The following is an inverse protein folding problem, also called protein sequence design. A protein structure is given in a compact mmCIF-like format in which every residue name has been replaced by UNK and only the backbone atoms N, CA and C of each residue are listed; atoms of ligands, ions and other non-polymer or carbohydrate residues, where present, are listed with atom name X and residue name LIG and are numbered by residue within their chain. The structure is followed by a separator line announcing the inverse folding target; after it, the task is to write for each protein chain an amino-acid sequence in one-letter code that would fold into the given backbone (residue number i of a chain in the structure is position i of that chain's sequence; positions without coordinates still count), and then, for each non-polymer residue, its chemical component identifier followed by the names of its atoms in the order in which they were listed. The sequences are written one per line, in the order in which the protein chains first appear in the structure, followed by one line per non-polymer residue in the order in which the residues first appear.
data_IF_147864125840
#
_entry.id   IF_147864125840
#
_cell.length_a   1.000
_cell.length_b   1.000
_cell.length_c   1.000
_cell.angle_alpha   90.00
_cell.angle_beta   90.00
_cell.angle_gamma   90.00
#
_symmetry.space_group_name_H-M   'P 1'
#
loop_
_entity.id
_entity.type
_entity.pdbx_description
1 polymer ?
#
# COMPACT_ATOMS: atom_id res chain seq x y z
N UNK A 1 -33.34 17.92 -56.33
CA UNK A 1 -32.96 18.74 -55.01
C UNK A 1 -32.78 17.42 -54.09
N UNK A 2 -31.60 16.68 -53.90
CA UNK A 2 -31.80 16.07 -52.98
C UNK A 2 -31.05 16.53 -51.75
N UNK A 3 -31.47 16.75 -50.61
CA UNK A 3 -31.12 17.42 -48.85
C UNK A 3 -30.50 16.01 -48.32
N UNK A 4 -28.93 15.94 -48.23
CA UNK A 4 -28.03 15.43 -47.32
C UNK A 4 -28.05 15.79 -46.18
N UNK A 5 -29.27 14.99 -45.74
CA UNK A 5 -28.89 15.47 -43.98
C UNK A 5 -27.73 14.73 -43.38
N UNK A 6 -27.15 15.99 -43.23
CA UNK A 6 -25.47 15.37 -42.50
C UNK A 6 -25.50 15.73 -41.07
N UNK A 7 -25.82 14.18 -40.79
CA UNK A 7 -25.40 13.98 -38.89
C UNK A 7 -24.95 14.27 -38.30
N UNK A 8 -24.92 15.78 -37.99
CA UNK A 8 -23.13 15.55 -36.85
C UNK A 8 -23.31 14.73 -35.36
N UNK A 9 -22.84 13.59 -35.54
CA UNK A 9 -22.33 13.27 -34.34
C UNK A 9 -21.44 13.52 -33.54
N UNK A 10 -21.93 14.40 -32.39
CA UNK A 10 -20.61 15.59 -31.81
C UNK A 10 -20.15 14.12 -30.53
N UNK A 11 -18.87 13.77 -30.85
CA UNK A 11 -18.23 13.33 -29.91
C UNK A 11 -17.60 13.89 -28.85
N UNK A 12 -18.60 13.85 -27.60
CA UNK A 12 -18.54 13.99 -26.29
C UNK A 12 -17.48 13.18 -25.76
N UNK A 13 -16.46 13.63 -26.19
CA UNK A 13 -14.87 13.36 -25.32
C UNK A 13 -15.77 13.23 -23.84
N UNK A 14 -16.31 12.71 -22.98
CA UNK A 14 -16.31 12.94 -21.46
C UNK A 14 -14.60 12.49 -21.31
N UNK A 15 -13.73 13.77 -21.14
CA UNK A 15 -12.63 13.64 -19.94
C UNK A 15 -13.28 13.27 -19.03
N UNK A 16 -12.90 12.19 -18.65
CA UNK A 16 -12.81 11.23 -17.34
C UNK A 16 -12.09 12.59 -16.13
N UNK A 17 -12.62 14.05 -15.94
CA UNK A 17 -11.79 14.74 -14.85
C UNK A 17 -11.38 13.63 -13.43
N UNK A 18 -10.41 13.88 -13.63
CA UNK A 18 -9.53 12.95 -12.22
C UNK A 18 -10.12 13.99 -11.14
N UNK A 19 -10.48 13.86 -10.01
CA UNK A 19 -11.36 14.75 -9.41
C UNK A 19 -9.96 14.75 -8.35
N UNK A 20 -9.33 16.20 -8.69
CA UNK A 20 -8.16 16.78 -8.19
C UNK A 20 -8.60 17.47 -6.32
N UNK A 21 -8.53 16.40 -5.22
CA UNK A 21 -8.56 17.42 -4.18
C UNK A 21 -7.77 18.33 -3.57
N UNK A 22 -8.11 19.46 -3.58
CA UNK A 22 -7.48 20.63 -2.79
C UNK A 22 -7.46 20.30 -1.46
N UNK A 23 -6.44 20.37 -0.94
CA UNK A 23 -6.07 20.14 0.39
C UNK A 23 -5.31 21.43 1.10
N UNK A 24 -5.38 22.37 2.42
CA UNK A 24 -4.53 23.07 3.08
C UNK A 24 -3.51 22.39 4.25
N UNK A 25 -2.46 22.77 4.05
CA UNK A 25 -1.73 22.12 5.23
C UNK A 25 -0.66 22.97 5.82
N UNK A 26 -0.83 23.41 6.83
CA UNK A 26 -0.07 24.88 6.99
C UNK A 26 -0.40 25.98 6.77
N UNK A 27 -1.48 26.43 5.54
CA UNK A 27 -1.89 27.48 5.12
C UNK A 27 -1.13 27.14 3.67
N UNK A 28 -0.56 26.18 3.17
CA UNK A 28 0.10 26.00 2.00
C UNK A 28 -1.01 24.89 1.12
N UNK A 29 -1.17 25.66 0.00
CA UNK A 29 -2.20 25.05 -0.46
C UNK A 29 -1.44 23.54 -1.47
N UNK A 30 -2.19 22.94 -1.51
CA UNK A 30 -1.71 21.27 -2.08
C UNK A 30 -2.70 20.71 -3.02
N UNK A 31 -2.36 19.36 -3.69
CA UNK A 31 -3.63 19.08 -4.12
C UNK A 31 -3.03 17.48 -4.72
N UNK A 32 -4.10 16.22 -3.59
CA UNK A 32 -3.87 15.11 -4.19
C UNK A 32 -4.79 15.20 -5.89
N UNK A 33 -3.97 13.99 -6.61
CA UNK A 33 -4.70 13.32 -7.51
C UNK A 33 -4.55 11.85 -7.63
N UNK A 34 -5.47 11.48 -7.88
CA UNK A 34 -5.68 10.08 -8.34
C UNK A 34 -4.97 10.03 -9.24
N UNK A 35 -4.26 9.09 -9.78
CA UNK A 35 -3.55 8.94 -11.36
C UNK A 35 -3.67 7.29 -11.66
N UNK A 36 -4.15 6.49 -12.64
CA UNK A 36 -4.40 5.20 -13.00
C UNK A 36 -2.88 4.74 -13.87
N UNK A 37 -2.27 3.77 -13.32
CA UNK A 37 -1.88 3.74 -14.62
C UNK A 37 -1.00 1.69 -14.21
N UNK A 38 -0.21 1.51 -15.05
CA UNK A 38 0.55 -0.04 -14.54
C UNK A 38 1.56 -0.04 -13.90
N UNK A 39 2.11 -1.25 -13.17
CA UNK A 39 3.44 -1.11 -12.70
C UNK A 39 4.19 -1.90 -14.10
N UNK A 40 5.47 -2.00 -14.14
CA UNK A 40 6.19 -2.51 -15.30
C UNK A 40 5.42 -4.16 -15.57
N UNK A 41 5.72 -5.14 -14.58
CA UNK A 41 4.71 -5.84 -14.92
C UNK A 41 3.33 -5.96 -15.55
N UNK A 42 2.72 -4.81 -15.74
CA UNK A 42 1.70 -4.75 -16.47
C UNK A 42 0.21 -5.16 -15.34
N UNK A 43 0.74 -4.66 -14.30
CA UNK A 43 -0.03 -4.79 -13.38
C UNK A 43 -1.18 -3.52 -12.95
N UNK A 44 -2.70 -3.32 -12.85
CA UNK A 44 -3.28 -1.95 -12.61
C UNK A 44 -3.16 -1.36 -11.55
N UNK A 45 -2.47 -0.12 -11.33
CA UNK A 45 -2.24 0.75 -10.48
C UNK A 45 -2.75 2.15 -10.02
N UNK A 46 -3.67 2.31 -8.93
CA UNK A 46 -4.00 3.44 -8.64
C UNK A 46 -3.01 4.10 -7.76
N UNK A 47 -2.70 5.40 -7.89
CA UNK A 47 -1.64 6.38 -7.37
C UNK A 47 -2.17 7.74 -6.47
N UNK A 48 -1.40 7.84 -5.27
CA UNK A 48 -1.90 9.19 -4.45
C UNK A 48 -0.81 10.07 -4.70
N UNK A 49 -1.28 10.80 -5.78
CA UNK A 49 0.15 11.78 -6.10
C UNK A 49 -0.34 13.08 -5.41
N UNK A 50 0.68 13.78 -4.79
CA UNK A 50 0.73 14.95 -4.19
C UNK A 50 1.39 15.93 -4.60
N UNK A 51 0.54 17.07 -5.39
CA UNK A 51 1.00 18.02 -5.94
C UNK A 51 1.53 19.60 -5.11
N UNK A 52 2.02 20.61 -5.58
CA UNK A 52 1.76 21.88 -5.32
C UNK A 52 2.26 22.88 -6.57
N UNK A 53 1.32 23.75 -7.18
CA UNK A 53 1.13 23.56 -8.17
C UNK A 53 1.75 22.61 -9.39
N UNK A 54 2.36 22.65 -10.22
CA UNK A 54 2.51 21.97 -11.88
C UNK A 54 3.57 20.89 -11.15
N UNK A 55 4.44 21.33 -10.03
CA UNK A 55 5.06 20.25 -9.20
C UNK A 55 4.82 19.04 -8.17
N UNK A 56 4.72 17.70 -8.96
CA UNK A 56 4.87 16.47 -8.27
C UNK A 56 6.06 16.43 -7.34
N UNK A 57 5.30 16.44 -6.10
CA UNK A 57 5.90 16.14 -4.38
C UNK A 57 5.86 14.78 -4.28
N UNK A 58 5.16 14.07 -4.48
CA UNK A 58 5.19 12.33 -3.38
C UNK A 58 4.13 11.99 -4.28
N UNK A 59 4.41 10.61 -4.15
CA UNK A 59 3.42 9.57 -4.74
C UNK A 59 3.12 8.32 -3.98
N UNK A 60 2.08 7.81 -3.83
CA UNK A 60 1.71 6.85 -2.74
C UNK A 60 0.59 6.09 -3.34
N UNK A 61 0.65 4.72 -3.32
CA UNK A 61 0.07 3.55 -3.88
C UNK A 61 -1.56 3.72 -3.14
N UNK A 62 -2.39 3.88 -4.02
CA UNK A 62 -3.84 4.14 -3.70
C UNK A 62 -4.79 2.37 -3.51
N UNK A 63 -4.52 1.53 -5.00
CA UNK A 63 -4.64 0.95 -4.99
C UNK A 63 -3.35 -0.30 -5.88
N UNK A 64 -3.24 -1.65 -5.53
CA UNK A 64 -2.61 -2.39 -6.61
C UNK A 64 -3.17 -3.60 -6.07
N UNK A 65 -2.94 -4.40 -7.35
CA UNK A 65 -4.10 -6.01 -7.28
C UNK A 65 -2.87 -6.64 -7.85
N UNK A 66 -1.79 -7.56 -7.62
CA UNK A 66 -1.22 -8.66 -8.60
C UNK A 66 -1.81 -10.06 -7.93
N UNK A 67 -1.45 -10.85 -9.09
CA UNK A 67 -1.70 -11.85 -9.28
C UNK A 67 -2.63 -12.73 -10.20
N UNK A 68 -2.80 -13.92 -9.98
CA UNK A 68 -3.73 -14.80 -10.67
C UNK A 68 -4.85 -15.00 -9.69
N UNK A 69 -6.06 -16.58 -10.94
CA UNK A 69 -7.13 -17.02 -10.12
C UNK A 69 -6.61 -18.18 -9.06
N UNK A 70 -5.28 -18.43 -8.75
CA UNK A 70 -4.78 -19.49 -7.62
C UNK A 70 -4.13 -18.24 -6.53
N UNK A 71 -3.70 -16.90 -6.77
CA UNK A 71 -2.74 -16.24 -5.76
C UNK A 71 -3.09 -14.47 -5.78
N UNK A 72 -3.70 -14.11 -4.87
CA UNK A 72 -4.15 -12.99 -4.83
C UNK A 72 -3.30 -11.80 -4.02
N UNK A 73 -2.79 -11.35 -4.30
CA UNK A 73 -2.35 -10.17 -3.50
C UNK A 73 -2.62 -8.26 -3.95
N UNK A 74 -3.13 -7.51 -2.85
CA UNK A 74 -3.35 -6.18 -2.74
C UNK A 74 -2.34 -5.31 -1.89
N UNK A 75 -2.02 -4.28 -2.66
CA UNK A 75 -1.65 -3.43 -1.49
C UNK A 75 -3.06 -2.10 -1.66
N UNK A 76 -3.62 -1.61 -0.71
CA UNK A 76 -4.24 -0.39 -0.48
C UNK A 76 -3.44 0.82 0.48
N UNK A 77 -4.08 1.80 0.16
CA UNK A 77 -3.60 2.81 0.70
C UNK A 77 -4.47 4.14 0.77
N UNK A 78 -4.26 5.21 1.73
CA UNK A 78 -4.92 6.19 1.95
C UNK A 78 -4.52 6.97 1.92
N UNK A 79 -4.78 8.57 3.16
CA UNK A 79 -4.01 9.50 3.52
C UNK A 79 -4.95 10.13 4.48
N UNK A 80 -4.29 10.98 5.43
CA UNK A 80 -4.87 11.81 6.68
C UNK A 80 -4.23 12.58 6.42
N UNK A 81 -4.40 13.91 6.41
CA UNK A 81 -4.04 15.34 6.82
C UNK A 81 -4.78 16.01 8.07
N UNK A 82 -3.65 15.71 9.11
CA UNK A 82 -3.88 16.64 10.28
C UNK A 82 -2.92 17.69 10.59
N UNK A 83 -3.43 19.20 11.11
CA UNK A 83 -2.44 19.78 11.40
C UNK A 83 -1.02 20.26 10.05
N UNK A 84 -0.28 20.30 10.78
CA UNK A 84 0.90 20.81 9.74
C UNK A 84 1.11 18.89 9.13
N UNK A 85 0.54 17.92 9.32
CA UNK A 85 1.44 16.58 8.91
C UNK A 85 0.43 16.22 7.93
N UNK A 86 0.79 15.31 7.00
CA UNK A 86 0.45 14.34 5.99
C UNK A 86 0.98 13.09 6.29
N UNK A 87 -0.28 11.93 6.52
CA UNK A 87 0.06 11.08 6.86
C UNK A 87 -0.11 9.94 5.62
N UNK A 88 1.16 8.99 5.17
CA UNK A 88 0.17 7.83 4.45
C UNK A 88 -0.21 6.21 5.25
N UNK A 89 -0.91 5.97 4.80
CA UNK A 89 -1.22 4.61 5.02
C UNK A 89 -1.43 3.71 4.30
N UNK A 90 -0.33 2.44 4.19
CA UNK A 90 -0.33 1.34 2.78
C UNK A 90 -0.78 -0.02 4.16
N UNK A 91 -1.45 -1.01 3.35
CA UNK A 91 -2.12 -2.22 4.25
C UNK A 91 -1.77 -3.01 3.07
N UNK A 92 -1.29 -4.28 3.16
CA UNK A 92 -0.93 -5.46 2.19
C UNK A 92 -1.62 -6.65 2.81
N UNK A 93 -2.26 -7.46 1.91
CA UNK A 93 -2.55 -8.43 2.16
C UNK A 93 -2.62 -9.73 0.72
N UNK A 94 -2.59 -10.99 1.14
CA UNK A 94 -2.77 -12.03 0.31
C UNK A 94 -3.36 -13.24 0.59
N UNK A 95 -4.21 -13.42 -0.39
CA UNK A 95 -4.95 -15.26 -0.53
C UNK A 95 -4.30 -16.03 -1.73
N UNK A 96 -4.04 -16.98 -1.41
CA UNK A 96 -3.61 -18.22 -1.78
C UNK A 96 -4.22 -19.38 -1.91
N UNK A 97 -4.66 -19.89 -2.82
CA UNK A 97 -5.14 -21.65 -2.72
C UNK A 97 -4.25 -22.32 -2.10
N UNK A 98 -3.17 -22.34 -2.40
CA UNK A 98 -2.11 -23.69 -2.29
C UNK A 98 -1.91 -23.05 -0.58
N UNK A 99 -1.56 -22.09 -0.56
CA UNK A 99 -0.80 -21.65 0.84
C UNK A 99 0.87 -21.67 0.50
N UNK A 100 1.28 -21.61 -0.83
CA UNK A 100 2.81 -21.48 -0.38
C UNK A 100 3.20 -20.46 -0.55
N UNK A 101 2.14 -19.12 -1.01
CA UNK A 101 2.49 -17.33 -1.38
C UNK A 101 1.82 -16.33 -0.72
N UNK A 102 1.64 -16.54 0.55
CA UNK A 102 0.67 -15.93 1.33
C UNK A 102 1.54 -15.04 1.65
N UNK A 103 1.83 -13.64 0.73
CA UNK A 103 2.79 -12.40 0.86
C UNK A 103 2.49 -11.65 -0.44
N UNK A 104 2.64 -10.53 -0.28
CA UNK A 104 3.12 -9.38 1.18
C UNK A 104 1.94 -9.37 2.25
N UNK A 105 1.96 -9.65 3.66
CA UNK A 105 1.23 -8.94 4.40
C UNK A 105 1.44 -8.02 5.51
N UNK A 106 0.41 -6.91 6.07
CA UNK A 106 1.41 -6.15 6.66
C UNK A 106 0.81 -4.89 6.65
N UNK A 107 0.98 -3.70 7.34
CA UNK A 107 0.97 -2.38 7.30
C UNK A 107 2.15 -1.43 7.36
N UNK A 108 1.85 0.06 6.54
CA UNK A 108 2.96 0.65 6.64
C UNK A 108 2.47 2.28 7.24
N UNK A 109 3.06 3.28 7.76
CA UNK A 109 2.91 4.57 7.94
C UNK A 109 3.63 5.36 7.90
N UNK A 110 3.84 6.17 7.08
CA UNK A 110 4.49 7.21 6.78
C UNK A 110 3.79 8.58 7.13
N UNK A 111 5.02 9.63 7.89
CA UNK A 111 4.35 10.74 8.57
C UNK A 111 5.42 11.81 7.50
N UNK A 112 4.91 12.98 7.15
CA UNK A 112 5.04 13.93 6.55
C UNK A 112 4.95 15.15 7.40
N UNK A 113 5.92 15.57 7.96
CA UNK A 113 5.65 17.32 8.38
C UNK A 113 5.56 18.52 6.99
N UNK A 114 4.79 19.20 6.93
CA UNK A 114 4.68 20.93 5.93
C UNK A 114 4.76 22.07 6.76
N UNK A 115 6.29 22.55 6.02
CA UNK A 115 6.80 23.63 6.90
C UNK A 115 5.79 24.45 6.31
N UNK A 116 6.65 26.02 6.85
CA UNK A 116 5.51 27.33 6.86
C UNK A 116 5.92 27.34 5.28
N UNK A 117 6.87 26.88 4.67
CA UNK A 117 7.23 27.59 3.26
C UNK A 117 6.37 26.23 2.28
N UNK A 118 6.02 25.23 3.03
CA UNK A 118 5.12 24.32 2.14
C UNK A 118 6.46 23.58 1.53
N UNK A 119 7.17 23.20 2.17
CA UNK A 119 8.78 21.89 2.00
C UNK A 119 7.42 21.03 2.95
N UNK A 120 7.72 19.67 1.77
CA UNK A 120 7.21 18.31 2.40
C UNK A 120 8.45 17.54 3.26
N UNK A 121 8.81 16.90 4.25
CA UNK A 121 9.91 15.79 4.70
C UNK A 121 9.00 14.46 5.72
N UNK A 122 9.47 13.93 5.23
CA UNK A 122 9.35 12.90 6.10
C UNK A 122 10.20 12.71 7.47
N UNK A 123 9.30 12.17 8.48
CA UNK A 123 9.85 12.62 10.02
C UNK A 123 9.51 11.05 10.43
N UNK A 124 8.89 10.10 9.96
CA UNK A 124 8.79 9.23 10.37
C UNK A 124 7.89 8.33 9.53
N UNK A 125 8.76 6.92 9.61
CA UNK A 125 8.26 5.74 8.62
C UNK A 125 8.27 4.92 9.69
N UNK A 126 7.55 3.96 9.73
CA UNK A 126 7.17 2.53 9.73
C UNK A 126 6.45 1.55 9.39
N UNK A 127 7.00 0.35 9.74
CA UNK A 127 6.33 -0.63 9.31
C UNK A 127 6.17 -1.70 9.53
N UNK A 128 5.63 -2.49 9.63
CA UNK A 128 5.13 -4.18 9.84
C UNK A 128 5.15 -4.91 8.67
N UNK A 129 5.54 -6.12 8.01
CA UNK A 129 5.13 -7.13 6.87
C UNK A 129 5.53 -7.99 7.68
N UNK A 130 4.84 -9.05 7.04
CA UNK A 130 5.29 -10.48 6.44
C UNK A 130 5.60 -10.37 4.92
N UNK A 131 6.63 -10.62 4.73
CA UNK A 131 6.94 -10.78 3.34
C UNK A 131 7.98 -12.02 3.39
N UNK A 132 8.40 -12.26 1.99
CA UNK A 132 9.61 -13.36 1.31
C UNK A 132 10.62 -12.46 1.41
N UNK A 133 12.11 -13.10 1.57
CA UNK A 133 13.23 -12.36 1.21
C UNK A 133 14.00 -13.22 0.06
N UNK A 134 13.36 -14.46 -0.15
CA UNK A 134 13.91 -15.61 -0.90
C UNK A 134 12.67 -16.58 -1.72
N UNK A 135 12.98 -17.33 -2.82
CA UNK A 135 11.92 -18.11 -3.36
C UNK A 135 11.04 -19.22 -2.47
N UNK A 136 10.15 -18.64 -2.11
CA UNK A 136 9.46 -19.89 -0.92
C UNK A 136 9.22 -21.24 -1.90
N UNK A 137 9.43 -21.67 -2.88
CA UNK A 137 9.64 -22.97 -3.47
C UNK A 137 10.94 -23.84 -2.33
N UNK A 138 11.96 -22.62 -2.13
CA UNK A 138 13.13 -23.40 -1.84
C UNK A 138 13.53 -22.95 -0.26
N UNK A 139 12.65 -22.30 0.55
CA UNK A 139 12.44 -22.04 1.67
C UNK A 139 11.46 -21.71 2.41
N UNK A 140 10.46 -22.48 3.29
CA UNK A 140 9.66 -22.38 3.81
C UNK A 140 9.63 -20.73 4.96
N UNK A 141 9.22 -19.47 4.46
CA UNK A 141 9.44 -18.23 5.20
C UNK A 141 8.93 -18.58 6.88
N UNK A 142 7.96 -19.12 6.93
CA UNK A 142 7.33 -19.31 8.77
C UNK A 142 8.14 -20.28 9.43
N UNK A 143 8.61 -21.00 8.79
CA UNK A 143 9.51 -22.04 9.61
C UNK A 143 11.15 -21.64 9.71
N UNK A 144 11.13 -20.73 8.77
CA UNK A 144 12.92 -20.28 8.72
C UNK A 144 12.41 -18.84 9.79
N UNK A 145 12.58 -17.26 9.03
CA UNK A 145 12.84 -16.01 9.76
C UNK A 145 10.82 -15.55 10.43
N UNK A 146 10.03 -16.25 9.72
CA UNK A 146 8.78 -15.46 9.98
C UNK A 146 8.26 -15.67 11.15
N UNK A 147 8.93 -16.92 11.65
CA UNK A 147 8.26 -17.39 13.14
C UNK A 147 8.73 -16.54 14.09
N UNK A 148 10.16 -16.21 13.69
CA UNK A 148 10.54 -15.44 14.68
C UNK A 148 10.23 -13.79 15.30
N UNK A 149 8.48 -13.34 14.39
CA UNK A 149 8.12 -12.01 14.48
C UNK A 149 7.22 -12.31 15.31
N UNK A 150 6.99 -14.06 16.05
CA UNK A 150 6.10 -13.63 17.06
C UNK A 150 6.50 -14.79 18.20
N UNK A 151 7.28 -15.59 17.53
CA UNK A 151 9.05 -16.36 18.85
C UNK A 151 9.91 -16.10 19.21
N UNK A 152 10.23 -15.75 20.26
CA UNK A 152 11.45 -15.23 20.72
C UNK A 152 12.96 -16.12 20.18
N UNK A 153 13.55 -15.73 19.50
CA UNK A 153 14.89 -16.63 19.03
C UNK A 153 15.76 -16.96 20.03
N UNK A 154 16.08 -18.18 19.99
CA UNK A 154 16.74 -18.93 21.30
C UNK A 154 18.37 -19.13 20.88
N UNK A 155 18.60 -19.37 19.34
CA UNK A 155 19.93 -19.10 18.88
C UNK A 155 20.61 -17.74 18.65
N UNK A 156 22.03 -18.16 18.48
CA UNK A 156 22.30 -17.27 17.82
C UNK A 156 21.83 -16.89 16.41
N UNK A 157 22.01 -18.26 15.56
CA UNK A 157 21.70 -18.13 14.12
C UNK A 157 20.22 -17.79 13.97
N UNK A 158 19.33 -17.89 15.10
CA UNK A 158 17.41 -17.66 14.63
C UNK A 158 17.59 -15.85 14.80
N UNK A 159 18.32 -15.41 15.80
CA UNK A 159 18.53 -14.14 15.99
C UNK A 159 19.09 -13.49 14.52
N UNK A 160 20.23 -14.05 14.16
CA UNK A 160 20.75 -13.44 12.83
C UNK A 160 19.51 -13.62 11.95
N UNK A 161 18.57 -14.65 11.44
CA UNK A 161 17.84 -14.61 10.16
C UNK A 161 16.79 -13.32 11.18
N UNK A 162 16.04 -13.55 11.92
CA UNK A 162 15.47 -12.41 12.36
C UNK A 162 16.18 -11.15 12.17
N UNK A 163 17.17 -10.84 12.39
CA UNK A 163 17.56 -9.65 12.02
C UNK A 163 18.21 -9.46 10.47
N UNK A 164 18.27 -9.92 9.81
CA UNK A 164 18.42 -10.03 8.48
C UNK A 164 17.23 -10.03 7.73
N UNK A 165 16.15 -11.19 8.37
CA UNK A 165 14.87 -10.13 7.62
C UNK A 165 14.35 -9.14 8.04
N UNK A 166 14.56 -8.61 9.52
CA UNK A 166 14.58 -7.13 9.68
C UNK A 166 14.89 -6.01 8.89
N UNK A 167 16.09 -6.27 8.86
CA UNK A 167 17.04 -5.03 7.81
C UNK A 167 16.51 -5.07 6.55
N UNK A 168 15.98 -6.11 5.67
CA UNK A 168 15.82 -6.03 4.38
C UNK A 168 14.05 -5.95 3.89
N UNK A 169 13.71 -6.12 5.10
CA UNK A 169 12.25 -5.60 5.25
C UNK A 169 12.65 -3.76 5.41
N UNK A 170 13.31 -3.75 6.38
CA UNK A 170 13.53 -1.75 6.51
C UNK A 170 13.83 -1.29 5.44
N UNK A 171 15.04 -1.65 4.41
CA UNK A 171 15.36 -1.51 3.48
C UNK A 171 14.27 -1.44 2.14
N UNK A 172 13.71 -2.56 1.73
CA UNK A 172 12.58 -2.76 0.85
C UNK A 172 11.16 -1.68 0.91
N UNK A 173 10.69 -1.17 2.05
CA UNK A 173 9.67 -0.70 2.39
C UNK A 173 9.94 0.58 3.12
N UNK A 174 11.65 1.15 3.46
CA UNK A 174 12.07 1.99 3.41
C UNK A 174 11.51 2.64 4.41
N UNK A 175 11.33 1.75 5.76
CA UNK A 175 10.54 2.57 7.05
C UNK A 175 11.13 1.61 8.20
N UNK A 176 11.22 1.76 9.60
CA UNK A 176 11.46 1.19 10.64
C UNK A 176 10.70 0.22 10.63
N UNK A 177 11.22 -1.25 10.79
CA UNK A 177 10.41 -2.14 11.26
C UNK A 177 9.91 -2.26 12.76
N UNK A 178 8.93 -2.03 13.14
CA UNK A 178 8.33 -2.73 14.34
C UNK A 178 7.65 -3.46 15.03
N UNK A 179 7.46 -4.21 16.32
CA UNK A 179 7.37 -5.25 17.31
C UNK A 179 6.93 -5.17 18.39
N UNK A 180 6.43 -6.04 18.68
CA UNK A 180 5.09 -5.94 20.22
C UNK A 180 4.41 -5.36 20.05
N UNK A 181 3.70 -4.47 21.31
CA UNK A 181 3.11 -3.55 21.54
C UNK A 181 2.80 -2.23 20.24
N UNK A 182 4.25 -1.83 19.40
CA UNK A 182 4.00 -0.94 18.10
C UNK A 182 3.67 -1.24 17.25
N UNK A 183 4.20 -2.32 16.79
CA UNK A 183 3.42 -3.46 15.88
C UNK A 183 1.61 -3.56 16.17
N UNK A 184 1.21 -3.83 17.41
CA UNK A 184 -0.70 -4.20 17.68
C UNK A 184 -0.90 -2.48 17.30
N UNK A 185 -0.41 -1.51 17.76
CA UNK A 185 -0.58 -0.18 17.49
C UNK A 185 -1.15 0.50 16.02
N UNK A 186 -0.18 0.29 15.02
CA UNK A 186 0.60 0.40 13.74
C UNK A 186 -0.85 -0.42 13.09
N UNK A 187 -0.84 -1.62 13.35
CA UNK A 187 -2.00 -2.53 12.95
C UNK A 187 -3.39 -1.79 12.87
N UNK A 188 -3.96 -1.73 14.29
CA UNK A 188 -5.29 -1.22 14.34
C UNK A 188 -5.26 0.14 13.52
N UNK A 189 -3.87 1.21 13.91
CA UNK A 189 -4.37 2.58 13.47
C UNK A 189 -5.27 2.36 11.65
N UNK A 190 -3.65 1.48 11.24
CA UNK A 190 -3.60 1.20 9.48
C UNK A 190 -5.23 0.88 9.30
N UNK A 191 -5.72 -0.67 10.07
CA UNK A 191 -6.61 -1.34 10.02
C UNK A 191 -7.96 -0.26 9.98
N UNK A 192 -7.90 0.36 11.03
CA UNK A 192 -9.24 1.32 11.15
C UNK A 192 -9.44 2.57 10.12
N UNK A 193 -7.95 2.55 9.47
CA UNK A 193 -8.03 3.81 8.94
C UNK A 193 -8.79 3.33 7.13
N UNK A 194 -7.92 2.16 6.84
CA UNK A 194 -8.34 1.47 5.52
C UNK A 194 -9.60 0.13 5.75
N UNK A 195 -10.59 0.67 7.01
CA UNK A 195 -11.33 -0.39 7.07
C UNK A 195 -12.38 -0.69 5.94
N UNK A 196 -12.99 0.55 5.27
CA UNK A 196 -13.72 0.12 3.85
C UNK A 196 -12.75 -0.23 3.08
N UNK A 197 -11.87 -0.10 2.58
CA UNK A 197 -11.24 -0.55 1.47
C UNK A 197 -11.17 -1.87 1.84
N UNK A 198 -10.70 -2.33 2.82
CA UNK A 198 -10.22 -3.55 3.13
C UNK A 198 -11.55 -4.37 3.08
N UNK A 199 -12.81 -3.90 3.37
CA UNK A 199 -13.95 -4.91 3.56
C UNK A 199 -14.67 -5.05 2.33
N UNK A 200 -14.38 -4.05 0.94
CA UNK A 200 -14.31 -3.86 -0.32
C UNK A 200 -13.91 -5.19 -0.95
N UNK A 201 -12.36 -5.03 -0.24
CA UNK A 201 -11.18 -5.35 -1.69
C UNK A 201 -11.07 -6.77 -1.46
N UNK A 202 -11.53 -7.30 -0.11
CA UNK A 202 -11.22 -8.49 0.77
C UNK A 202 -12.41 -9.55 0.94
N UNK A 203 -13.29 -8.84 0.25
CA UNK A 203 -15.03 -9.79 0.29
C UNK A 203 -14.69 -10.68 -0.38
N UNK A 204 -15.46 -12.41 0.20
CA UNK A 204 -15.30 -13.50 -0.75
C UNK A 204 -13.45 -14.04 -0.67
N UNK A 205 -13.03 -13.19 0.21
CA UNK A 205 -11.38 -14.27 0.08
C UNK A 205 -11.48 -15.33 1.16
N UNK A 206 -12.13 -15.31 2.09
CA UNK A 206 -12.10 -16.36 3.02
C UNK A 206 -12.67 -17.67 2.23
N UNK A 207 -14.14 -17.53 1.19
CA UNK A 207 -14.30 -18.40 0.60
C UNK A 207 -13.83 -19.01 -0.53
N UNK A 208 -12.92 -18.35 -0.97
CA UNK A 208 -12.31 -18.35 -1.90
C UNK A 208 -10.77 -19.13 -1.67
N UNK A 209 -9.98 -18.45 -0.39
CA UNK A 209 -9.04 -18.72 -0.49
C UNK A 209 -8.56 -20.16 0.76
N UNK A 210 -9.76 -20.13 1.85
CA UNK A 210 -9.75 -20.68 3.25
C UNK A 210 -9.06 -19.63 3.67
N UNK A 211 -8.21 -20.68 4.74
CA UNK A 211 -6.99 -20.88 5.34
C UNK A 211 -6.19 -19.86 5.41
N UNK A 212 -5.72 -20.06 4.02
CA UNK A 212 -4.69 -19.42 3.34
C UNK A 212 -4.24 -17.65 3.19
N UNK A 213 -5.52 -17.04 4.29
CA UNK A 213 -5.91 -15.84 3.89
C UNK A 213 -4.97 -14.98 4.92
N UNK A 214 -3.77 -13.76 4.16
CA UNK A 214 -3.67 -13.36 5.49
C UNK A 214 -4.38 -11.99 5.44
N UNK A 215 -4.71 -11.34 6.44
CA UNK A 215 -5.88 -9.95 6.25
C UNK A 215 -5.72 -9.71 7.77
#
# INVERSE_FOLDING_TARGET
MKIFKLVLILLMFGTVAAHAKTLSINQQRFEIKTTHGETDEGFEQDNLELYRGDKKLLTHTQRLSTGDCSILTIELGDYEVKNNQLTFYSYWAAGDRQGLWTFPYGVRKQVYLVDSKGMVKLISAVVYVEDTISNPLETNPDQDYLQFLTIQPKSPKDKLALNNYIQQMQTRYKARFVHGQERTQLIKEVKSKLASQIAVETKGWKEDFGQNVRL
#
